data_IF_600364059416
#
_entry.id   IF_600364059416
#
_cell.length_a   1.000
_cell.length_b   1.000
_cell.length_c   1.000
_cell.angle_alpha   90.00
_cell.angle_beta   90.00
_cell.angle_gamma   90.00
#
_symmetry.space_group_name_H-M   'P 1'
#
loop_
_entity.id
_entity.type
_entity.pdbx_description
1 polymer ?
#
# COMPACT_ATOMS: atom_id res chain seq x y z
N UNK A 1 -15.63 23.42 4.12
CA UNK A 1 -14.80 23.17 2.90
C UNK A 1 -14.69 21.50 3.05
N UNK A 2 -15.45 21.49 2.32
CA UNK A 2 -14.83 19.60 1.95
C UNK A 2 -13.98 19.73 1.06
N UNK A 3 -12.67 19.25 2.14
CA UNK A 3 -11.45 18.72 1.17
C UNK A 3 -11.85 17.54 0.48
N UNK A 4 -11.42 17.63 -0.92
CA UNK A 4 -11.91 16.17 -1.58
C UNK A 4 -10.24 15.65 -0.99
N UNK A 5 -10.38 14.61 -0.70
CA UNK A 5 -9.32 13.66 0.30
C UNK A 5 -9.18 12.50 -1.19
N UNK A 6 -8.20 12.79 -2.19
CA UNK A 6 -7.88 11.57 -2.73
C UNK A 6 -6.64 10.67 -2.10
N UNK A 7 -7.02 9.29 -3.03
CA UNK A 7 -5.54 8.43 -2.57
C UNK A 7 -4.19 9.14 -2.33
N UNK A 8 -4.37 9.70 -2.97
CA UNK A 8 -2.60 10.71 -2.67
C UNK A 8 -2.40 11.32 -1.19
N UNK A 9 -3.82 11.82 -0.22
CA UNK A 9 -3.43 12.53 0.74
C UNK A 9 -3.75 11.62 1.82
N UNK A 10 -3.39 10.70 1.56
CA UNK A 10 -4.28 9.57 2.95
C UNK A 10 -2.97 9.73 4.08
N UNK A 11 -1.96 10.35 3.94
CA UNK A 11 -0.70 10.44 4.78
C UNK A 11 -1.25 11.11 6.28
N UNK A 12 -1.19 9.99 7.64
CA UNK A 12 -1.78 10.23 8.56
C UNK A 12 -3.00 9.23 9.10
N UNK A 13 -3.36 8.57 7.98
CA UNK A 13 -4.35 7.60 8.50
C UNK A 13 -4.17 6.28 8.36
N UNK A 14 -4.61 5.51 9.71
CA UNK A 14 -4.06 4.09 10.08
C UNK A 14 -5.22 3.14 8.63
N UNK A 15 -4.63 2.42 8.60
CA UNK A 15 -4.84 1.01 7.58
C UNK A 15 -4.25 0.28 7.83
N UNK A 16 -5.30 -0.95 8.75
CA UNK A 16 -4.90 -2.51 8.98
C UNK A 16 -3.94 -2.09 10.10
N UNK A 17 -3.86 -1.17 11.27
CA UNK A 17 -2.97 -1.11 12.42
C UNK A 17 -1.57 -0.32 12.03
N UNK A 18 -1.73 -0.45 10.38
CA UNK A 18 -0.28 0.44 10.18
C UNK A 18 -0.74 2.30 9.77
N UNK A 19 0.09 3.35 10.38
CA UNK A 19 0.05 4.18 10.13
C UNK A 19 1.25 5.01 8.79
N UNK A 20 0.35 5.14 8.22
CA UNK A 20 0.77 6.04 6.70
C UNK A 20 1.95 7.36 7.38
N UNK A 21 2.96 6.81 7.20
CA UNK A 21 3.66 8.68 7.63
C UNK A 21 4.31 8.92 6.36
N UNK A 22 4.55 8.74 4.70
CA UNK A 22 5.04 9.15 3.77
C UNK A 22 4.46 8.79 2.51
N UNK A 23 4.17 9.56 1.54
CA UNK A 23 3.40 8.87 0.18
C UNK A 23 4.99 8.66 -0.82
N UNK A 24 5.32 7.60 -0.68
CA UNK A 24 6.38 7.22 -1.66
C UNK A 24 6.62 6.40 -2.92
N UNK A 25 5.06 6.93 -3.14
CA UNK A 25 5.58 6.90 -5.10
C UNK A 25 3.89 6.45 -5.21
N UNK A 26 3.23 7.28 -6.71
CA UNK A 26 2.57 7.45 -7.15
C UNK A 26 2.19 6.57 -8.81
N UNK A 27 0.78 6.06 -8.91
CA UNK A 27 1.24 5.12 -10.61
C UNK A 27 -0.26 5.40 -10.95
N UNK A 28 -0.42 4.75 -12.25
CA UNK A 28 -1.87 5.02 -12.78
C UNK A 28 -2.65 3.83 -11.52
N UNK A 29 -2.28 3.48 -11.30
CA UNK A 29 -3.18 2.05 -10.42
C UNK A 29 -2.76 2.50 -8.76
N UNK A 30 -2.67 3.45 -7.98
CA UNK A 30 -2.53 4.06 -6.85
C UNK A 30 -1.44 4.58 -6.24
N UNK A 31 -1.37 4.85 -4.91
CA UNK A 31 -0.36 5.07 -4.10
C UNK A 31 0.05 4.27 -3.36
N UNK A 32 1.52 4.93 -3.06
CA UNK A 32 2.46 3.77 -1.94
C UNK A 32 2.90 4.53 -1.08
N UNK A 33 2.31 3.95 0.18
CA UNK A 33 3.03 5.05 1.60
C UNK A 33 3.59 3.95 2.05
N UNK A 34 5.33 4.70 2.75
CA UNK A 34 6.05 4.06 3.72
C UNK A 34 5.29 4.30 5.10
N UNK A 35 5.21 3.01 5.82
CA UNK A 35 3.83 3.07 6.85
C UNK A 35 4.76 2.46 8.28
N UNK A 36 4.00 2.55 9.69
CA UNK A 36 4.57 1.68 10.69
C UNK A 36 3.51 1.15 11.40
N UNK A 37 3.93 0.41 12.04
CA UNK A 37 3.28 -0.48 13.42
C UNK A 37 4.05 -0.65 14.74
N UNK A 38 4.26 0.16 15.57
CA UNK A 38 5.70 -0.16 16.16
C UNK A 38 6.88 0.44 15.71
N UNK A 39 7.64 -1.04 15.79
CA UNK A 39 9.19 -1.14 15.38
C UNK A 39 8.85 -1.91 13.54
N UNK A 40 7.68 -2.05 13.06
CA UNK A 40 7.88 -2.59 11.72
C UNK A 40 7.65 -1.53 11.03
N UNK A 41 8.21 -1.71 9.83
CA UNK A 41 8.13 -0.85 8.45
C UNK A 41 7.68 -1.48 7.41
N UNK A 42 6.70 -1.03 6.59
CA UNK A 42 6.26 -1.42 5.22
C UNK A 42 6.12 -0.95 4.33
N UNK A 43 5.86 -1.27 3.02
CA UNK A 43 5.06 -0.17 2.08
C UNK A 43 3.63 -0.58 2.49
N UNK A 44 2.42 0.72 2.06
CA UNK A 44 1.34 0.22 2.31
C UNK A 44 0.54 0.60 0.34
N UNK A 45 0.66 -0.17 -0.21
CA UNK A 45 -0.13 0.48 -1.38
C UNK A 45 -2.02 0.72 -1.12
N UNK A 46 -2.20 1.39 -1.46
CA UNK A 46 -3.71 2.06 -1.53
C UNK A 46 -4.47 2.30 -3.35
N UNK A 47 -5.11 1.83 -3.51
CA UNK A 47 -5.92 2.43 -4.69
C UNK A 47 -7.50 2.59 -4.64
N UNK A 48 -8.15 2.90 -5.09
CA UNK A 48 -10.01 3.13 -5.82
C UNK A 48 -10.20 2.14 -6.29
N UNK A 49 -9.56 1.25 -6.46
CA UNK A 49 -10.30 -0.05 -7.14
C UNK A 49 -9.49 -1.53 -6.85
N UNK A 50 -10.41 -2.12 -6.00
CA UNK A 50 -10.39 -3.06 -5.44
C UNK A 50 -9.01 -4.15 -6.87
N UNK A 51 -9.56 -4.37 -7.18
CA UNK A 51 -8.88 -5.06 -8.37
C UNK A 51 -7.29 -4.71 -9.09
N UNK A 52 -7.44 -3.22 -8.75
CA UNK A 52 -5.62 -2.84 -8.73
C UNK A 52 -4.92 -3.79 -8.26
N UNK A 53 -5.35 -3.92 -6.79
CA UNK A 53 -4.52 -4.34 -5.56
C UNK A 53 -4.39 -5.97 -5.83
N UNK A 54 -5.60 -6.37 -5.98
CA UNK A 54 -5.48 -7.52 -6.18
C UNK A 54 -5.05 -8.61 -7.36
N UNK A 55 -4.61 -7.60 -8.35
CA UNK A 55 -4.15 -8.30 -9.40
C UNK A 55 -2.79 -8.62 -9.13
N UNK A 56 -1.91 -7.39 -7.92
CA UNK A 56 -0.60 -6.76 -8.37
C UNK A 56 -0.40 -8.00 -6.94
N UNK A 57 -1.30 -7.76 -5.60
CA UNK A 57 -0.85 -9.29 -5.33
C UNK A 57 -0.89 -11.11 -5.81
N UNK A 58 -1.74 -10.53 -6.49
CA UNK A 58 -1.95 -11.97 -7.49
C UNK A 58 -0.09 -12.16 -8.21
N UNK A 59 0.05 -11.52 -8.97
CA UNK A 59 1.39 -10.95 -9.36
C UNK A 59 2.58 -11.89 -8.68
N UNK A 60 2.12 -10.78 -7.43
CA UNK A 60 3.42 -10.97 -6.20
C UNK A 60 3.67 -12.39 -5.59
N UNK A 61 2.28 -13.31 -5.75
CA UNK A 61 2.32 -14.41 -5.03
C UNK A 61 2.85 -14.89 -5.97
N UNK A 62 2.64 -15.04 -7.12
CA UNK A 62 3.82 -16.00 -8.40
C UNK A 62 4.91 -15.93 -8.37
N UNK A 63 5.54 -14.86 -7.83
CA UNK A 63 7.01 -14.33 -7.96
C UNK A 63 7.83 -14.37 -5.97
N UNK A 64 6.92 -15.12 -5.41
CA UNK A 64 7.34 -15.10 -4.15
C UNK A 64 8.59 -15.82 -4.05
N UNK A 65 9.14 -16.29 -4.32
CA UNK A 65 10.08 -16.93 -4.65
C UNK A 65 11.32 -16.15 -4.93
N UNK A 66 11.26 -15.48 -5.82
CA UNK A 66 12.63 -14.03 -6.25
C UNK A 66 12.75 -13.27 -5.21
N UNK A 67 14.13 -13.36 -5.01
CA UNK A 67 14.30 -12.56 -3.92
C UNK A 67 14.50 -10.86 -4.38
N UNK A 68 14.26 -10.28 -5.68
CA UNK A 68 13.98 -8.72 -6.12
C UNK A 68 13.01 -8.71 -6.19
N UNK A 69 11.64 -9.40 -5.69
CA UNK A 69 10.52 -8.74 -5.51
C UNK A 69 9.70 -8.41 -3.98
N UNK A 70 8.98 -7.24 -4.32
CA UNK A 70 8.57 -7.33 -2.81
C UNK A 70 7.62 -8.37 -2.01
N UNK A 71 7.99 -8.08 -0.80
CA UNK A 71 6.96 -9.65 -0.29
C UNK A 71 5.92 -9.40 0.19
N UNK A 72 4.53 -9.75 -0.06
CA UNK A 72 3.41 -9.32 0.43
C UNK A 72 2.97 -10.03 1.72
N UNK A 73 2.85 -8.87 2.72
CA UNK A 73 2.58 -9.61 3.86
C UNK A 73 0.94 -9.83 4.62
N UNK A 74 -0.15 -9.54 4.04
CA UNK A 74 -1.47 -9.57 4.05
C UNK A 74 -1.57 -11.27 4.19
N UNK A 75 -2.57 -11.81 5.03
CA UNK A 75 -2.85 -12.91 5.49
C UNK A 75 -4.34 -12.38 5.34
N UNK A 76 -5.09 -13.32 4.98
CA UNK A 76 -7.29 -12.90 4.83
C UNK A 76 -7.12 -12.39 6.37
#
# INVERSE_FOLDING_TARGET
MIRAVTIKDLVGVDIRGYHLNRLIGTGSYGAVYESSAGSERIAVKASIRASDVLNEAAALQRMYYYEFIPKYFFHD
#
